data_IF_579457657861
#
_entry.id   IF_579457657861
#
_cell.length_a   1.000
_cell.length_b   1.000
_cell.length_c   1.000
_cell.angle_alpha   90.00
_cell.angle_beta   90.00
_cell.angle_gamma   90.00
#
_symmetry.space_group_name_H-M   'P 1'
#
loop_
_entity.id
_entity.type
_entity.pdbx_description
1 polymer ?
#
# COMPACT_ATOMS: atom_id res chain seq x y z
N UNK A 1 14.68 8.22 23.54
CA UNK A 1 14.34 8.24 22.04
C UNK A 1 13.08 8.65 21.51
N UNK A 2 11.92 9.11 22.42
CA UNK A 2 10.63 9.69 22.13
C UNK A 2 11.28 10.94 21.80
N UNK A 3 11.85 12.18 22.66
CA UNK A 3 12.17 13.14 22.27
C UNK A 3 13.17 13.44 20.51
N UNK A 4 14.09 12.63 20.62
CA UNK A 4 14.36 12.32 19.32
C UNK A 4 13.94 12.22 18.16
N UNK A 5 12.47 11.80 18.03
CA UNK A 5 11.51 11.21 16.89
C UNK A 5 10.75 12.22 16.86
N UNK A 6 10.67 13.04 18.13
CA UNK A 6 9.17 14.75 17.92
C UNK A 6 9.99 15.64 17.12
N UNK A 7 11.58 15.77 17.12
CA UNK A 7 12.28 16.60 16.58
C UNK A 7 12.31 16.06 14.99
N UNK A 8 12.02 14.93 14.56
CA UNK A 8 11.88 14.69 13.09
C UNK A 8 11.11 15.16 12.48
N UNK A 9 10.15 14.69 13.18
CA UNK A 9 8.56 14.72 12.31
C UNK A 9 7.56 15.86 12.69
N UNK A 10 8.37 16.66 13.19
CA UNK A 10 7.47 18.33 13.28
C UNK A 10 6.27 18.12 14.17
N UNK A 11 6.16 17.25 15.15
CA UNK A 11 5.25 16.77 16.16
C UNK A 11 4.49 17.95 16.47
N UNK A 12 3.63 18.70 15.68
CA UNK A 12 3.06 19.34 16.60
C UNK A 12 1.65 19.36 16.61
N UNK A 13 1.29 19.10 18.16
CA UNK A 13 -0.13 18.91 18.65
C UNK A 13 -0.97 20.06 18.03
N UNK A 14 -1.50 20.19 16.63
CA UNK A 14 -1.74 20.93 16.34
C UNK A 14 -3.39 21.25 16.86
N UNK A 15 -3.54 22.25 17.45
CA UNK A 15 -4.90 22.71 17.77
C UNK A 15 -5.95 22.00 17.10
N UNK A 16 -6.68 21.11 17.13
CA UNK A 16 -7.77 20.26 15.69
C UNK A 16 -9.10 21.60 15.41
N UNK A 17 -9.14 22.73 16.58
CA UNK A 17 -10.46 23.23 16.83
C UNK A 17 -10.36 24.57 16.37
N UNK A 18 -9.41 24.74 15.23
CA UNK A 18 -9.05 26.28 15.03
C UNK A 18 -9.47 26.59 13.46
N UNK A 19 -9.98 25.27 12.89
CA UNK A 19 -9.86 25.11 11.21
C UNK A 19 -11.41 24.94 10.99
N UNK A 20 -12.70 25.44 10.16
CA UNK A 20 -13.10 25.14 9.73
C UNK A 20 -13.27 24.57 8.58
N UNK A 21 -12.25 24.42 7.65
CA UNK A 21 -12.33 23.20 6.48
C UNK A 21 -12.79 21.97 6.68
N UNK A 22 -12.62 21.35 5.01
CA UNK A 22 -13.30 20.02 5.18
C UNK A 22 -12.61 19.01 5.80
N UNK A 23 -13.06 17.78 6.42
CA UNK A 23 -11.96 16.89 7.24
C UNK A 23 -12.02 15.61 5.42
N UNK A 24 -11.09 15.37 5.37
CA UNK A 24 -11.23 14.23 4.50
C UNK A 24 -10.35 13.11 5.37
N UNK A 25 -11.69 11.76 5.18
CA UNK A 25 -10.76 10.34 5.60
C UNK A 25 -11.10 9.46 4.47
N UNK A 26 -10.20 8.76 4.01
CA UNK A 26 -10.20 7.77 2.80
C UNK A 26 -11.97 7.82 2.38
N UNK A 27 -11.77 8.99 1.86
CA UNK A 27 -13.30 8.96 1.05
C UNK A 27 -14.57 9.57 1.27
N UNK A 28 -14.38 9.64 2.30
CA UNK A 28 -15.87 10.71 3.25
C UNK A 28 -15.06 11.80 3.80
N UNK A 29 -15.83 12.87 3.23
CA UNK A 29 -16.10 14.37 4.01
C UNK A 29 -16.76 14.43 4.93
N UNK A 30 -15.92 15.35 5.89
CA UNK A 30 -16.21 16.03 7.31
C UNK A 30 -16.62 17.39 7.37
N UNK A 31 -17.58 18.06 7.60
CA UNK A 31 -17.52 19.31 7.30
C UNK A 31 -17.88 19.58 9.05
N UNK A 32 -17.26 21.33 9.18
CA UNK A 32 -17.67 21.80 9.79
C UNK A 32 -19.03 21.89 9.67
N UNK A 33 -20.09 21.68 10.36
CA UNK A 33 -21.39 22.16 11.05
C UNK A 33 -21.30 23.74 11.50
N UNK A 34 -21.92 24.59 11.10
CA UNK A 34 -21.91 25.98 11.75
C UNK A 34 -23.17 25.85 12.08
N UNK A 35 -24.41 25.08 12.42
CA UNK A 35 -25.40 24.70 13.21
C UNK A 35 -25.18 24.12 14.10
N UNK A 36 -26.02 24.39 15.42
CA UNK A 36 -26.17 23.59 16.52
C UNK A 36 -27.37 23.08 16.53
N UNK A 37 -27.18 21.36 15.82
CA UNK A 37 -28.00 20.58 15.61
C UNK A 37 -28.77 20.96 16.86
N UNK A 38 -30.17 20.72 16.93
CA UNK A 38 -31.09 20.38 18.29
C UNK A 38 -31.23 19.37 19.29
N UNK A 39 -30.40 18.28 18.45
CA UNK A 39 -30.06 17.12 19.23
C UNK A 39 -29.06 16.68 20.11
N UNK A 40 -28.42 17.54 20.33
CA UNK A 40 -27.38 17.44 21.57
C UNK A 40 -25.91 16.74 20.47
N UNK A 41 -25.81 16.64 19.69
CA UNK A 41 -24.51 16.27 18.80
C UNK A 41 -23.89 17.08 18.68
N UNK A 42 -22.65 16.87 19.47
CA UNK A 42 -21.61 17.99 19.07
C UNK A 42 -20.76 18.03 18.11
N UNK A 43 -20.76 18.61 17.18
CA UNK A 43 -20.43 18.95 15.98
C UNK A 43 -18.94 18.76 16.07
N UNK A 44 -18.06 17.90 14.88
CA UNK A 44 -17.01 17.16 14.95
C UNK A 44 -16.86 15.72 15.62
N UNK A 45 -17.92 15.16 16.06
CA UNK A 45 -17.83 14.09 16.84
C UNK A 45 -17.83 12.96 15.44
N UNK A 46 -18.85 13.01 14.34
CA UNK A 46 -18.16 11.96 13.09
C UNK A 46 -17.07 11.82 12.95
N UNK A 47 -16.18 12.91 12.72
CA UNK A 47 -14.78 12.69 12.23
C UNK A 47 -13.82 11.91 13.28
N UNK A 48 -14.15 11.96 14.48
CA UNK A 48 -13.10 11.31 15.70
C UNK A 48 -14.01 9.89 15.93
N UNK A 49 -14.74 9.77 15.47
CA UNK A 49 -15.38 8.29 15.73
C UNK A 49 -15.31 7.31 14.62
N UNK A 50 -15.48 7.98 13.37
CA UNK A 50 -14.53 7.50 11.99
C UNK A 50 -13.34 7.19 12.54
N UNK A 51 -12.55 8.21 12.94
CA UNK A 51 -10.96 7.93 12.89
C UNK A 51 -10.73 6.97 13.78
N UNK A 52 -11.23 6.91 15.22
CA UNK A 52 -11.08 5.77 15.71
C UNK A 52 -11.57 4.28 15.71
N UNK A 53 -12.40 4.46 14.71
CA UNK A 53 -13.00 3.32 14.53
C UNK A 53 -12.19 2.41 13.44
N UNK A 54 -10.43 2.89 12.88
CA UNK A 54 -9.75 2.18 11.90
C UNK A 54 -8.88 1.42 12.55
N UNK A 55 -8.52 0.58 12.16
CA UNK A 55 -7.80 -0.14 12.97
C UNK A 55 -6.10 0.43 12.64
N UNK A 56 -5.47 0.17 13.63
CA UNK A 56 -4.74 0.64 14.22
C UNK A 56 -3.24 -0.53 15.00
N UNK A 57 -2.71 -0.57 14.10
CA UNK A 57 -1.60 -1.44 14.61
C UNK A 57 0.01 -1.37 15.01
N UNK A 58 0.81 -1.20 15.73
CA UNK A 58 1.70 -1.22 16.14
C UNK A 58 2.85 -2.17 16.56
N UNK A 59 4.35 -1.89 17.25
CA UNK A 59 4.91 -2.46 17.15
C UNK A 59 4.65 -3.69 18.18
N UNK A 60 4.76 -4.79 18.27
CA UNK A 60 5.10 -5.50 19.27
C UNK A 60 5.35 -6.26 20.00
N UNK A 61 5.77 -6.49 21.12
CA UNK A 61 6.98 -7.27 21.27
C UNK A 61 6.03 -8.73 22.62
N UNK A 62 6.96 -10.10 22.64
CA UNK A 62 6.84 -11.16 23.24
C UNK A 62 5.89 -12.62 22.10
N UNK A 63 5.73 -11.65 20.50
CA UNK A 63 5.55 -12.78 19.96
C UNK A 63 6.41 -14.22 19.77
N UNK A 64 6.28 -15.12 18.92
CA UNK A 64 7.19 -16.07 18.67
C UNK A 64 8.07 -15.96 17.56
N UNK A 65 9.53 -16.11 18.27
CA UNK A 65 10.44 -16.22 17.23
C UNK A 65 10.39 -15.84 15.70
N UNK A 66 10.69 -15.23 14.98
CA UNK A 66 10.72 -15.47 13.29
C UNK A 66 11.53 -16.14 13.06
N UNK A 67 10.86 -17.17 11.96
CA UNK A 67 11.61 -18.37 11.49
C UNK A 67 13.08 -18.87 12.20
N UNK A 68 14.21 -18.35 12.07
CA UNK A 68 15.42 -19.06 12.45
C UNK A 68 16.15 -17.81 13.21
N UNK A 69 15.57 -16.65 13.39
CA UNK A 69 16.28 -15.64 13.65
C UNK A 69 15.67 -15.64 15.50
N UNK A 70 16.19 -14.44 15.97
CA UNK A 70 16.27 -14.50 17.69
C UNK A 70 15.15 -13.32 17.99
N UNK A 71 14.43 -12.72 17.05
CA UNK A 71 13.69 -11.61 16.96
C UNK A 71 12.46 -12.05 17.58
N UNK A 72 11.64 -11.58 18.95
CA UNK A 72 10.39 -11.42 19.57
C UNK A 72 9.88 -10.25 19.48
N UNK A 73 10.03 -9.28 18.70
CA UNK A 73 9.75 -7.69 18.90
C UNK A 73 9.98 -7.66 16.92
N UNK A 74 9.15 -6.40 16.75
CA UNK A 74 9.45 -5.68 15.36
C UNK A 74 9.78 -4.27 15.77
N UNK A 75 10.16 -4.18 16.74
CA UNK A 75 10.15 -2.06 17.73
C UNK A 75 11.72 -2.44 16.69
N UNK A 76 11.72 -0.91 16.00
CA UNK A 76 12.40 -0.14 15.75
C UNK A 76 13.58 -0.42 13.83
N UNK A 77 11.90 -1.57 13.53
CA UNK A 77 12.22 -2.38 11.81
C UNK A 77 10.91 -2.17 10.97
N UNK A 78 10.05 -2.70 12.38
CA UNK A 78 8.34 -3.51 11.71
C UNK A 78 7.28 -2.44 11.25
N UNK A 79 8.09 -0.81 11.24
CA UNK A 79 7.18 0.00 11.03
C UNK A 79 6.58 -0.29 9.71
N UNK A 80 7.06 -0.25 8.41
CA UNK A 80 6.56 -0.03 7.38
C UNK A 80 5.64 -1.75 7.52
N UNK A 81 6.33 -2.69 7.62
CA UNK A 81 4.83 -4.18 7.73
C UNK A 81 3.53 -3.47 8.54
N UNK A 82 4.14 -2.73 9.44
CA UNK A 82 2.41 -2.43 10.52
C UNK A 82 1.70 -1.42 9.62
N UNK A 83 2.63 -0.46 8.66
CA UNK A 83 2.01 0.66 8.03
C UNK A 83 0.85 -0.27 7.17
N UNK A 84 1.20 -1.24 6.26
CA UNK A 84 1.23 -1.80 5.61
C UNK A 84 -0.33 -2.96 6.00
N UNK A 85 0.16 -3.46 6.98
CA UNK A 85 -1.22 -4.10 7.87
C UNK A 85 -2.58 -3.62 7.98
N UNK A 86 -2.10 -1.97 8.67
CA UNK A 86 -3.11 -1.07 8.59
C UNK A 86 -3.54 -1.01 7.52
N UNK A 87 -3.41 -0.84 6.30
CA UNK A 87 -3.96 -0.16 4.95
C UNK A 87 -4.44 -1.59 4.64
N UNK A 88 -4.50 -2.81 4.60
CA UNK A 88 -5.17 -4.02 4.33
C UNK A 88 -6.29 -4.61 5.32
N UNK A 89 -5.93 -3.91 6.65
CA UNK A 89 -6.86 -4.41 7.38
C UNK A 89 -8.53 -3.08 7.41
N UNK A 90 -8.07 -2.13 6.67
CA UNK A 90 -8.95 -1.29 6.48
C UNK A 90 -9.41 -1.50 5.17
N UNK A 91 -8.80 -2.33 4.18
CA UNK A 91 -9.55 -3.02 3.02
C UNK A 91 -10.27 -3.90 3.53
N UNK A 92 -10.21 -4.92 4.15
CA UNK A 92 -11.12 -6.03 4.68
C UNK A 92 -11.79 -5.51 5.58
N UNK A 93 -11.60 -4.29 5.88
CA UNK A 93 -12.99 -3.71 7.12
C UNK A 93 -14.17 -3.06 6.23
N UNK A 94 -13.71 -2.43 5.00
CA UNK A 94 -14.24 -1.94 3.75
C UNK A 94 -15.20 -2.88 3.16
N UNK A 95 -14.28 -3.81 2.77
CA UNK A 95 -15.15 -5.26 2.08
C UNK A 95 -16.45 -5.71 3.33
N UNK A 96 -16.02 -6.26 4.03
CA UNK A 96 -16.29 -7.17 4.77
C UNK A 96 -17.46 -6.45 5.84
N UNK A 97 -17.18 -5.18 6.28
CA UNK A 97 -18.00 -4.33 7.03
C UNK A 97 -18.63 -2.98 6.37
N UNK A 98 -18.15 -2.52 5.19
CA UNK A 98 -18.73 -1.19 4.89
C UNK A 98 -17.89 -0.15 5.87
N UNK A 99 -17.73 0.85 4.15
CA UNK A 99 -17.10 1.98 4.83
C UNK A 99 -17.91 2.86 6.14
N UNK A 100 -19.21 2.62 6.02
CA UNK A 100 -19.74 3.27 7.19
C UNK A 100 -19.76 2.65 8.39
N UNK A 101 -18.88 1.34 8.82
CA UNK A 101 -18.75 0.67 9.84
C UNK A 101 -18.10 1.82 10.74
N UNK A 102 -18.57 1.31 12.14
CA UNK A 102 -17.73 1.81 13.36
C UNK A 102 -17.57 1.01 14.25
N UNK A 103 -16.62 1.21 14.86
CA UNK A 103 -15.98 -0.01 16.23
C UNK A 103 -17.03 0.65 17.34
N UNK A 104 -18.18 -1.01 17.69
CA UNK A 104 -19.20 -0.24 18.35
C UNK A 104 -18.55 -0.25 20.29
N UNK A 105 -19.03 0.17 21.03
CA UNK A 105 -18.20 0.35 22.60
C UNK A 105 -19.12 -0.93 23.31
N UNK A 106 -20.21 -1.24 22.84
CA UNK A 106 -21.03 -2.39 23.66
C UNK A 106 -20.05 -4.00 22.96
N UNK A 107 -20.08 -4.65 23.76
CA UNK A 107 -19.91 -6.27 23.84
C UNK A 107 -20.61 -7.04 23.52
N UNK A 108 -21.43 -7.98 23.10
CA UNK A 108 -20.09 -8.80 22.43
C UNK A 108 -19.84 -8.12 20.85
N UNK A 109 -19.08 -8.25 20.11
CA UNK A 109 -18.31 -7.64 19.37
C UNK A 109 -18.68 -8.49 18.07
N UNK A 110 -18.83 -7.73 16.83
CA UNK A 110 -19.53 -8.68 15.55
C UNK A 110 -18.18 -9.68 15.01
N UNK A 111 -18.51 -10.87 14.97
CA UNK A 111 -17.91 -12.11 14.73
C UNK A 111 -16.70 -11.63 13.72
N UNK A 112 -17.21 -10.80 12.62
CA UNK A 112 -16.31 -10.39 11.43
C UNK A 112 -15.70 -9.70 11.51
N UNK A 113 -15.77 -8.82 12.42
CA UNK A 113 -14.57 -7.30 13.35
C UNK A 113 -13.46 -8.49 13.49
N UNK A 114 -14.18 -9.32 14.78
CA UNK A 114 -12.92 -10.22 15.09
C UNK A 114 -12.16 -11.41 14.74
N UNK A 115 -12.85 -11.71 13.60
CA UNK A 115 -12.03 -12.70 12.31
C UNK A 115 -11.03 -11.69 11.53
N UNK A 116 -11.29 -10.24 11.54
CA UNK A 116 -10.24 -9.06 10.77
C UNK A 116 -9.03 -9.51 11.22
N UNK A 117 -9.10 -9.22 12.40
CA UNK A 117 -8.09 -8.89 13.86
C UNK A 117 -7.46 -9.93 14.14
N UNK A 118 -8.16 -10.86 14.06
CA UNK A 118 -7.24 -12.13 13.93
C UNK A 118 -6.64 -12.93 12.73
N UNK A 119 -6.89 -12.24 11.64
CA UNK A 119 -5.91 -12.08 10.88
C UNK A 119 -4.38 -11.86 10.85
N UNK A 120 -4.61 -10.94 11.29
CA UNK A 120 -3.48 -9.61 11.54
C UNK A 120 -2.91 -9.79 13.21
N UNK A 121 -3.19 -11.23 13.93
CA UNK A 121 -2.46 -11.41 14.95
C UNK A 121 -1.06 -11.56 15.00
N UNK A 122 -0.20 -11.77 16.22
CA UNK A 122 1.10 -12.21 16.02
C UNK A 122 1.51 -13.03 15.93
N UNK A 123 0.77 -14.25 15.65
CA UNK A 123 1.26 -15.58 15.31
C UNK A 123 1.43 -15.84 14.02
N UNK A 124 2.13 -17.26 13.93
CA UNK A 124 2.41 -17.58 12.26
C UNK A 124 1.22 -18.45 12.06
N UNK A 125 0.12 -19.11 12.82
CA UNK A 125 -1.16 -19.03 12.46
C UNK A 125 -1.91 -17.86 11.76
N UNK A 126 -1.98 -16.68 11.70
CA UNK A 126 -2.55 -15.12 11.47
C UNK A 126 -1.77 -15.70 9.55
N UNK A 127 -3.37 -14.98 8.92
CA UNK A 127 -2.58 -15.02 7.84
C UNK A 127 -1.82 -14.27 7.40
N UNK A 128 -2.12 -12.89 8.09
CA UNK A 128 -1.26 -11.77 7.42
C UNK A 128 -0.44 -10.90 8.93
N UNK A 129 0.06 -12.00 9.59
CA UNK A 129 1.19 -11.83 10.65
C UNK A 129 2.37 -11.58 10.12
N UNK A 130 3.34 -10.82 10.75
CA UNK A 130 4.60 -10.16 10.50
C UNK A 130 5.24 -11.40 10.53
N UNK A 131 4.95 -12.81 10.57
CA UNK A 131 5.74 -13.83 10.45
C UNK A 131 5.24 -14.28 8.98
N UNK A 132 3.79 -14.33 8.41
CA UNK A 132 3.64 -14.50 7.33
C UNK A 132 4.02 -13.90 6.12
N UNK A 133 3.77 -12.23 6.66
CA UNK A 133 4.86 -11.49 5.44
C UNK A 133 6.00 -10.90 5.23
N UNK A 134 7.08 -12.00 6.21
CA UNK A 134 8.49 -11.94 5.90
C UNK A 134 8.98 -13.09 4.87
N UNK A 135 8.16 -14.02 5.32
CA UNK A 135 7.73 -15.84 4.76
C UNK A 135 7.62 -15.08 3.61
N UNK A 136 6.40 -14.81 2.64
CA UNK A 136 5.98 -14.36 1.46
C UNK A 136 7.06 -13.58 0.85
N UNK A 137 7.34 -12.53 1.51
CA UNK A 137 8.60 -10.74 1.04
C UNK A 137 9.49 -11.41 1.08
N UNK A 138 9.87 -12.46 1.21
CA UNK A 138 11.43 -13.16 1.56
C UNK A 138 12.07 -12.77 0.10
N UNK A 139 11.42 -13.11 -1.02
CA UNK A 139 11.87 -13.28 -2.20
C UNK A 139 11.77 -11.35 -3.10
N UNK A 140 10.86 -10.80 -2.38
CA UNK A 140 11.17 -8.87 -2.22
C UNK A 140 12.15 -8.52 -1.28
N UNK A 141 12.82 -9.17 -0.58
CA UNK A 141 13.63 -8.35 0.25
C UNK A 141 13.41 -8.18 1.45
N UNK A 142 12.44 -8.85 2.13
CA UNK A 142 12.02 -8.69 3.14
C UNK A 142 12.77 -10.04 4.67
N UNK A 143 13.21 -9.29 5.15
CA UNK A 143 14.06 -9.88 6.28
C UNK A 143 13.90 -9.66 7.79
N UNK A 144 13.52 -10.43 9.08
CA UNK A 144 13.73 -9.85 10.23
C UNK A 144 14.56 -9.25 10.66
N UNK A 145 14.60 -7.87 11.31
CA UNK A 145 15.37 -6.95 12.24
C UNK A 145 15.60 -5.99 10.65
N UNK A 146 15.37 -5.98 9.69
CA UNK A 146 15.73 -5.28 8.25
C UNK A 146 13.69 -4.02 8.04
N UNK A 147 14.81 -2.94 7.82
CA UNK A 147 13.39 -2.20 7.16
C UNK A 147 13.36 -2.40 5.77
N UNK A 148 11.79 -2.30 5.02
CA UNK A 148 11.90 -2.34 3.64
C UNK A 148 11.12 -1.26 3.01
N UNK A 149 11.22 -0.70 2.14
CA UNK A 149 11.06 0.19 1.36
C UNK A 149 9.07 -0.05 0.92
N UNK A 150 8.38 0.73 0.36
CA UNK A 150 7.27 0.68 -0.10
C UNK A 150 7.21 -0.54 -1.00
N UNK A 151 7.64 0.33 -2.12
CA UNK A 151 7.95 -1.17 -3.58
C UNK A 151 7.81 -2.44 -2.85
N UNK A 152 8.56 -2.82 -2.35
CA UNK A 152 8.70 -4.25 -2.08
C UNK A 152 8.28 -4.57 -0.93
N UNK A 153 7.15 -3.87 0.01
CA UNK A 153 6.15 -3.91 0.63
C UNK A 153 5.09 -4.65 -0.01
N UNK A 154 4.38 -3.55 -0.97
CA UNK A 154 3.61 -4.07 -2.19
C UNK A 154 3.78 -5.29 -2.56
N UNK A 155 5.12 -5.65 -3.40
CA UNK A 155 5.12 -6.66 -3.83
C UNK A 155 5.24 -8.13 -2.75
N UNK A 156 5.65 -7.50 -1.67
CA UNK A 156 5.23 -8.81 -0.47
C UNK A 156 3.79 -8.94 -0.23
N UNK A 157 2.61 -8.12 -0.13
CA UNK A 157 1.46 -8.57 -0.30
C UNK A 157 0.95 -9.17 -1.59
N UNK A 158 1.44 -9.23 -2.69
CA UNK A 158 1.00 -9.88 -3.84
C UNK A 158 1.68 -11.25 -3.74
N UNK A 159 3.26 -11.59 -2.99
CA UNK A 159 3.09 -12.95 -2.51
C UNK A 159 2.33 -13.54 -1.72
N UNK A 160 2.00 -13.04 -0.92
CA UNK A 160 1.12 -13.36 0.40
C UNK A 160 -0.13 -13.49 -0.30
N UNK A 161 -0.81 -12.46 -1.07
CA UNK A 161 -2.34 -12.93 -1.44
C UNK A 161 -1.94 -14.11 -2.68
N UNK A 162 -1.03 -14.73 -3.05
CA UNK A 162 -1.09 -15.87 -4.13
C UNK A 162 -0.94 -16.96 -3.07
N UNK A 163 -0.04 -17.47 -1.90
CA UNK A 163 -0.03 -18.06 -1.01
C UNK A 163 -1.31 -18.12 -0.60
N UNK A 164 -2.09 -17.14 -0.26
CA UNK A 164 -2.98 -17.66 0.91
C UNK A 164 -4.31 -18.03 -0.46
N UNK A 165 -4.50 -17.63 -1.70
CA UNK A 165 -5.05 -18.35 -2.55
C UNK A 165 -4.92 -19.47 -2.84
N UNK A 166 -3.42 -20.02 -2.74
CA UNK A 166 -2.82 -21.50 -3.03
C UNK A 166 -3.69 -22.35 -2.03
N UNK A 167 -3.21 -22.28 -0.75
CA UNK A 167 -3.40 -22.52 0.31
C UNK A 167 -5.22 -22.58 0.06
N UNK A 168 -5.94 -21.81 -0.15
CA UNK A 168 -7.33 -22.20 -0.09
C UNK A 168 -8.07 -23.27 -1.03
N UNK A 169 -7.48 -22.76 -2.15
CA UNK A 169 -7.64 -23.74 -3.24
C UNK A 169 -7.19 -25.45 -3.45
N UNK A 170 -6.48 -25.33 -2.21
CA UNK A 170 -5.74 -27.29 -1.81
C UNK A 170 -7.10 -27.59 -0.49
N UNK A 171 -7.73 -26.48 0.42
CA UNK A 171 -8.37 -26.91 1.73
C UNK A 171 -10.19 -26.69 1.61
N UNK A 172 -10.25 -26.22 0.57
CA UNK A 172 -12.00 -25.75 -0.52
C UNK A 172 -12.49 -25.09 1.15
N UNK A 173 -11.52 -23.91 1.56
CA UNK A 173 -11.84 -23.42 2.42
C UNK A 173 -12.18 -21.30 2.34
N UNK A 174 -12.53 -21.11 3.55
CA UNK A 174 -12.92 -19.64 3.55
C UNK A 174 -11.85 -18.62 3.21
N UNK A 175 -11.24 -17.70 2.20
CA UNK A 175 -10.53 -16.94 1.72
C UNK A 175 -10.31 -16.07 2.92
N UNK A 176 -9.22 -16.06 3.16
CA UNK A 176 -8.70 -14.88 4.13
C UNK A 176 -8.48 -13.62 3.86
N UNK A 177 -7.55 -13.16 2.34
CA UNK A 177 -8.10 -12.24 1.21
C UNK A 177 -9.42 -12.62 0.29
N UNK A 178 -10.43 -12.17 0.72
CA UNK A 178 -11.36 -12.24 -0.28
C UNK A 178 -11.30 -11.21 -1.33
N UNK A 179 -10.09 -10.63 -1.54
CA UNK A 179 -9.99 -9.55 -3.26
C UNK A 179 -8.63 -9.70 -3.68
N UNK A 180 -8.57 -9.93 -5.30
CA UNK A 180 -7.56 -9.59 -6.11
C UNK A 180 -6.60 -8.19 -5.60
N UNK A 181 -5.04 -8.65 -5.76
CA UNK A 181 -4.10 -7.72 -5.35
C UNK A 181 -3.85 -7.53 -6.83
N UNK A 182 -3.75 -6.12 -7.02
CA UNK A 182 -3.13 -5.46 -7.81
C UNK A 182 -2.40 -4.68 -7.79
N UNK A 183 -0.60 -4.70 -8.01
CA UNK A 183 0.26 -4.11 -8.33
C UNK A 183 1.01 -3.03 -8.95
N UNK A 184 0.62 -2.03 -8.79
CA UNK A 184 0.84 -0.69 -10.43
C UNK A 184 1.87 -0.39 -10.40
N UNK A 185 2.45 -0.92 -11.26
CA UNK A 185 4.61 -0.33 -11.42
C UNK A 185 4.30 0.47 -12.60
N UNK A 186 5.39 1.03 -12.69
CA UNK A 186 5.96 1.83 -14.19
C UNK A 186 6.88 0.94 -14.68
N UNK A 187 6.94 0.22 -14.42
CA UNK A 187 8.57 -0.72 -14.78
C UNK A 187 8.20 -1.97 -16.20
N UNK A 188 6.73 -2.35 -16.27
CA UNK A 188 6.04 -3.27 -17.40
C UNK A 188 6.46 -3.24 -18.64
N UNK A 189 6.52 -1.96 -19.21
CA UNK A 189 7.26 -0.89 -20.40
C UNK A 189 8.29 -0.60 -20.32
N UNK A 190 9.21 -0.90 -19.85
CA UNK A 190 10.68 -0.91 -20.07
C UNK A 190 11.31 0.58 -19.64
N UNK A 191 9.98 1.67 -19.73
CA UNK A 191 10.30 3.04 -19.65
C UNK A 191 10.95 3.62 -18.17
N UNK A 192 12.11 3.75 -17.64
CA UNK A 192 12.18 3.75 -16.92
C UNK A 192 11.98 5.51 -15.98
N UNK A 193 10.99 5.85 -15.47
CA UNK A 193 11.10 7.01 -14.79
C UNK A 193 9.94 7.87 -15.15
N UNK A 194 8.95 6.36 -16.18
CA UNK A 194 7.60 7.30 -15.92
C UNK A 194 6.29 7.04 -14.78
N UNK A 195 5.40 8.02 -15.19
CA UNK A 195 4.30 7.28 -14.09
C UNK A 195 3.67 6.10 -14.09
N UNK A 196 3.28 5.20 -12.75
CA UNK A 196 3.03 3.93 -13.35
C UNK A 196 1.39 3.88 -13.95
N UNK A 197 1.42 2.78 -14.86
CA UNK A 197 -0.02 3.12 -15.51
C UNK A 197 -0.82 1.59 -14.80
N UNK A 198 -2.18 2.28 -14.41
CA UNK A 198 -3.14 0.90 -14.41
C UNK A 198 -3.84 0.67 -15.59
N UNK A 199 -3.81 -0.88 -15.59
CA UNK A 199 -4.17 -1.18 -17.17
C UNK A 199 -5.37 -2.00 -16.56
N UNK A 200 -6.71 -1.90 -17.61
CA UNK A 200 -8.16 -1.83 -17.31
C UNK A 200 -7.87 -3.71 -17.63
N UNK A 201 -6.90 -4.23 -18.85
CA UNK A 201 -7.20 -5.68 -19.42
C UNK A 201 -6.32 -6.44 -17.59
N UNK A 202 -5.47 -5.78 -17.54
CA UNK A 202 -4.76 -6.41 -16.37
C UNK A 202 -5.01 -6.75 -15.15
N UNK A 203 -6.22 -5.71 -14.83
CA UNK A 203 -7.03 -6.15 -13.66
C UNK A 203 -8.28 -6.96 -13.89
N UNK A 204 -9.04 -6.79 -14.77
CA UNK A 204 -9.96 -7.32 -15.37
C UNK A 204 -9.63 -9.18 -15.33
N UNK A 205 -8.20 -9.59 -15.82
CA UNK A 205 -7.50 -10.26 -15.90
C UNK A 205 -7.39 -10.95 -14.58
N UNK A 206 -6.72 -10.41 -13.81
CA UNK A 206 -6.41 -10.38 -12.37
C UNK A 206 -8.18 -11.18 -11.20
N UNK A 207 -9.05 -10.32 -11.58
CA UNK A 207 -10.48 -11.01 -11.14
C UNK A 207 -11.00 -11.96 -11.80
N UNK A 208 -10.46 -12.03 -12.87
CA UNK A 208 -11.03 -13.63 -13.81
C UNK A 208 -10.36 -14.14 -13.26
N UNK A 209 -9.09 -14.44 -12.92
CA UNK A 209 -8.03 -15.70 -12.23
C UNK A 209 -8.25 -16.03 -10.63
N UNK A 210 -8.69 -14.49 -10.10
CA UNK A 210 -9.28 -14.94 -9.01
C UNK A 210 -10.26 -15.35 -8.62
N UNK A 211 -11.81 -15.06 -10.10
CA UNK A 211 -12.75 -16.13 -9.30
C UNK A 211 -12.69 -16.97 -10.35
N UNK A 212 -11.78 -17.67 -10.70
CA UNK A 212 -11.50 -19.15 -11.15
C UNK A 212 -12.06 -19.66 -13.11
N UNK A 213 -12.20 -18.35 -13.49
CA UNK A 213 -12.71 -17.95 -14.74
C UNK A 213 -13.67 -17.84 -15.31
N UNK A 214 -14.97 -17.85 -13.76
CA UNK A 214 -16.55 -17.50 -13.45
C UNK A 214 -16.16 -16.13 -14.06
N UNK A 215 -16.81 -15.08 -14.76
CA UNK A 215 -17.39 -14.10 -15.91
C UNK A 215 -18.16 -12.96 -14.83
N UNK A 216 -17.72 -12.95 -13.10
CA UNK A 216 -18.13 -12.41 -12.54
C UNK A 216 -16.56 -11.53 -12.13
N UNK A 217 -16.44 -10.12 -11.42
CA UNK A 217 -15.66 -9.43 -11.53
C UNK A 217 -15.52 -9.27 -9.51
N UNK A 218 -13.85 -9.51 -9.34
CA UNK A 218 -13.69 -9.86 -7.76
C UNK A 218 -13.80 -8.19 -7.69
N UNK A 219 -13.91 -8.59 -5.77
CA UNK A 219 -13.19 -7.06 -5.26
C UNK A 219 -11.83 -6.88 -5.63
N UNK A 220 -11.46 -5.58 -5.69
CA UNK A 220 -9.84 -5.27 -5.83
C UNK A 220 -9.06 -4.74 -5.20
N UNK A 221 -7.99 -4.98 -4.59
CA UNK A 221 -7.10 -3.78 -4.17
C UNK A 221 -5.93 -3.80 -5.07
N UNK A 222 -6.02 -2.01 -5.14
CA UNK A 222 -4.83 -1.67 -5.98
C UNK A 222 -4.02 -0.91 -4.95
N UNK A 223 -2.40 -1.22 -5.31
CA UNK A 223 -1.11 -0.76 -4.82
C UNK A 223 -0.53 -0.05 -5.36
N UNK A 224 0.03 1.84 -5.18
CA UNK A 224 0.27 2.10 -6.23
C UNK A 224 1.79 2.60 -5.56
N UNK A 225 2.97 1.87 -5.61
CA UNK A 225 4.07 2.42 -5.14
C UNK A 225 4.53 3.29 -6.06
N UNK A 226 5.46 4.71 -5.04
CA UNK A 226 5.71 5.86 -5.91
C UNK A 226 6.71 6.58 -5.27
N UNK A 227 7.66 6.97 -5.76
CA UNK A 227 9.23 8.33 -5.31
C UNK A 227 8.52 9.20 -6.09
N UNK A 228 8.79 10.18 -5.39
CA UNK A 228 7.62 11.44 -5.60
C UNK A 228 8.59 13.05 -5.13
N UNK A 229 9.58 12.36 -4.82
CA UNK A 229 10.85 13.08 -4.95
C UNK A 229 12.23 12.60 -4.75
N UNK A 230 13.09 13.36 -4.22
CA UNK A 230 14.78 12.73 -3.42
C UNK A 230 14.18 12.60 -1.48
N UNK A 231 14.73 14.02 -1.68
CA UNK A 231 14.21 14.27 -0.11
C UNK A 231 13.05 14.58 0.75
N UNK A 232 12.26 15.27 -0.16
CA UNK A 232 10.84 15.52 -0.11
C UNK A 232 9.86 15.11 -1.20
N UNK A 233 8.82 15.47 -0.89
CA UNK A 233 7.74 15.38 -2.09
C UNK A 233 7.99 16.60 -3.06
N UNK A 234 7.87 16.54 -4.30
CA UNK A 234 8.04 17.89 -5.15
C UNK A 234 6.63 18.38 -4.69
N UNK A 235 6.90 19.78 -4.69
CA UNK A 235 5.56 20.36 -4.45
C UNK A 235 4.63 20.22 -5.80
N UNK A 236 4.76 20.07 -6.56
CA UNK A 236 3.73 19.39 -8.05
C UNK A 236 2.69 18.15 -7.24
N UNK A 237 3.06 17.12 -6.85
CA UNK A 237 2.23 16.07 -6.88
C UNK A 237 1.52 16.45 -5.47
N UNK A 238 1.55 17.53 -4.42
CA UNK A 238 0.79 17.24 -3.04
C UNK A 238 -0.58 17.53 -2.93
N UNK A 239 -0.94 18.59 -4.53
CA UNK A 239 -2.32 18.56 -4.99
C UNK A 239 -3.23 17.41 -5.46
N UNK A 240 -2.54 16.54 -6.05
CA UNK A 240 -2.92 15.19 -6.57
C UNK A 240 -3.08 14.33 -5.55
N UNK A 241 -1.79 14.21 -4.19
CA UNK A 241 -2.09 13.11 -3.19
C UNK A 241 -2.79 13.31 -2.23
N UNK A 242 -3.52 14.93 -1.86
CA UNK A 242 -4.72 15.41 -1.40
C UNK A 242 -5.65 15.01 -2.59
N UNK A 243 -5.68 15.16 -3.49
CA UNK A 243 -7.37 14.93 -3.95
C UNK A 243 -7.50 13.15 -3.88
N UNK A 244 -6.48 12.29 -3.93
CA UNK A 244 -6.44 10.79 -3.54
C UNK A 244 -7.85 10.35 -2.70
N UNK A 245 -7.61 11.54 -1.38
CA UNK A 245 -8.04 11.00 -0.14
C UNK A 245 -9.84 11.21 -0.59
N UNK A 246 -10.05 12.05 -1.66
CA UNK A 246 -11.35 12.36 -1.55
C UNK A 246 -12.31 10.85 -3.01
N UNK A 247 -11.95 10.06 -3.10
CA UNK A 247 -11.77 9.20 -3.90
C UNK A 247 -12.59 7.84 -3.22
N UNK A 248 -13.41 7.67 -3.20
CA UNK A 248 -15.02 7.19 -2.53
C UNK A 248 -13.81 5.20 -2.31
N UNK A 249 -12.96 5.10 -3.25
CA UNK A 249 -12.10 3.90 -3.04
C UNK A 249 -10.83 4.04 -2.09
N UNK A 250 -10.68 5.28 -1.67
CA UNK A 250 -9.48 5.64 -0.73
C UNK A 250 -9.08 4.63 -0.08
N UNK A 251 -7.93 3.94 0.41
CA UNK A 251 -7.57 3.37 1.53
C UNK A 251 -6.45 4.43 2.10
N UNK A 252 -5.96 5.33 1.45
CA UNK A 252 -4.70 6.70 1.97
C UNK A 252 -3.43 5.66 1.88
N UNK A 253 -2.77 6.06 2.41
CA UNK A 253 -1.16 6.17 2.25
C UNK A 253 -0.29 5.27 3.18
N UNK A 254 0.01 4.30 2.54
CA UNK A 254 1.50 4.10 3.91
C UNK A 254 2.97 4.16 3.15
N UNK A 255 3.86 5.45 4.00
CA UNK A 255 5.15 5.41 3.42
C UNK A 255 6.09 5.72 4.63
N UNK A 256 7.31 5.87 4.34
CA UNK A 256 8.69 6.56 5.13
C UNK A 256 9.31 6.19 5.33
N UNK A 257 10.40 6.95 5.12
CA UNK A 257 12.46 6.30 5.56
C UNK A 257 12.31 5.57 6.50
N UNK A 258 13.38 4.91 6.60
CA UNK A 258 13.69 3.82 7.77
C UNK A 258 13.29 4.40 9.09
N UNK A 259 12.45 4.08 10.45
CA UNK A 259 12.31 3.78 11.68
C UNK A 259 10.83 5.41 11.63
N UNK A 260 10.30 5.78 10.75
CA UNK A 260 9.72 6.92 10.44
C UNK A 260 8.48 6.71 9.44
N UNK A 261 8.20 5.33 9.06
CA UNK A 261 7.03 4.69 8.04
C UNK A 261 5.94 4.57 8.94
N UNK A 262 4.59 5.43 8.69
CA UNK A 262 3.61 5.85 9.06
C UNK A 262 1.76 5.31 8.09
N UNK A 263 0.88 5.31 8.50
CA UNK A 263 -0.38 4.77 7.64
C UNK A 263 -1.32 6.08 7.90
N UNK A 264 -1.06 6.87 6.92
CA UNK A 264 -1.93 8.30 6.29
C UNK A 264 -3.01 8.07 6.15
N UNK A 265 -4.45 8.57 6.88
CA UNK A 265 -6.12 8.23 5.96
C UNK A 265 -6.59 9.19 6.26
N UNK A 266 -6.16 10.40 6.06
CA UNK A 266 -6.62 11.55 5.65
C UNK A 266 -6.19 12.53 5.82
N UNK A 267 -6.51 14.01 5.49
CA UNK A 267 -5.90 15.72 4.78
C UNK A 267 -7.56 16.24 5.56
N UNK A 268 -6.81 17.64 6.11
CA UNK A 268 -7.18 18.72 6.36
C UNK A 268 -6.48 19.66 5.98
N UNK A 269 -6.90 20.71 4.91
CA UNK A 269 -6.34 22.07 4.38
C UNK A 269 -4.45 21.25 3.94
N UNK A 270 -3.44 21.91 4.31
CA UNK A 270 -2.02 21.61 3.91
C UNK A 270 -1.23 20.56 4.96
N UNK A 271 -2.10 19.83 5.95
CA UNK A 271 -2.38 18.58 6.82
C UNK A 271 -2.49 17.54 6.23
N UNK A 272 -1.64 16.21 7.02
CA UNK A 272 -2.46 14.72 6.47
C UNK A 272 -2.57 14.08 7.95
N UNK A 273 -3.23 13.53 8.17
CA UNK A 273 -4.10 12.86 9.82
C UNK A 273 -3.35 11.15 9.12
N UNK A 274 -2.20 10.71 10.43
CA UNK A 274 -1.98 9.59 10.39
C UNK A 274 -2.08 8.24 11.27
N UNK A 275 -2.33 7.33 11.38
CA UNK A 275 -2.13 6.16 12.59
C UNK A 275 -0.79 6.11 12.48
N UNK A 276 0.07 6.12 13.82
CA UNK A 276 1.48 5.76 13.96
C UNK A 276 1.80 4.52 14.51
N UNK A 277 2.96 3.58 14.22
CA UNK A 277 3.07 2.23 14.49
C UNK A 277 4.11 2.60 15.40
N UNK A 278 4.68 3.24 15.69
CA UNK A 278 5.94 3.24 16.77
C UNK A 278 5.60 3.26 18.17
N UNK A 279 4.25 3.29 18.68
CA UNK A 279 3.97 2.69 19.88
C UNK A 279 4.15 1.29 20.25
N UNK A 280 4.55 0.77 21.36
CA UNK A 280 5.15 -0.67 21.31
C UNK A 280 4.06 -1.38 22.81
N UNK A 281 3.34 -2.19 22.20
CA UNK A 281 2.38 -2.80 22.68
C UNK A 281 2.79 -4.10 22.58
N UNK A 282 2.59 -4.62 24.35
CA UNK A 282 1.99 -6.17 24.55
C UNK A 282 1.36 -7.25 23.03
N UNK A 283 1.87 -8.50 22.62
CA UNK A 283 0.90 -9.39 21.68
C UNK A 283 -0.43 -9.12 22.93
N UNK A 284 -1.17 -9.57 21.34
CA UNK A 284 -2.57 -10.29 21.95
C UNK A 284 -2.97 -11.32 21.03
N UNK A 285 -3.77 -12.23 21.72
CA UNK A 285 -3.65 -13.32 21.04
C UNK A 285 -5.70 -12.89 20.84
N UNK A 286 -6.16 -12.57 19.75
CA UNK A 286 -7.47 -13.10 19.23
C UNK A 286 -8.13 -14.02 18.70
N UNK A 287 -8.94 -14.57 19.41
CA UNK A 287 -9.26 -16.10 19.11
C UNK A 287 -10.70 -15.43 18.54
N UNK A 288 -10.89 -16.59 17.33
CA UNK A 288 -12.27 -16.47 16.75
C UNK A 288 -13.32 -16.25 17.21
N UNK A 289 -13.41 -17.29 18.34
CA UNK A 289 -14.48 -17.49 19.15
C UNK A 289 -14.88 -16.62 20.32
N UNK A 290 -13.87 -15.54 20.78
CA UNK A 290 -14.02 -14.67 21.96
C UNK A 290 -14.31 -13.45 21.19
N UNK A 291 -15.90 -13.06 21.62
CA UNK A 291 -16.30 -11.68 20.95
C UNK A 291 -16.21 -10.77 21.82
N UNK A 292 -15.90 -10.80 23.09
CA UNK A 292 -15.74 -10.52 24.35
C UNK A 292 -14.07 -9.57 24.79
N UNK A 293 -13.36 -9.96 23.80
CA UNK A 293 -12.01 -9.96 23.53
C UNK A 293 -11.39 -8.41 24.05
N UNK A 294 -10.07 -8.20 24.77
CA UNK A 294 -9.72 -6.39 24.61
C UNK A 294 -9.11 -6.34 22.77
N UNK A 295 -9.75 -5.12 22.36
CA UNK A 295 -9.50 -4.97 20.89
C UNK A 295 -8.98 -3.72 21.36
N UNK A 296 -8.48 -3.05 22.40
CA UNK A 296 -8.26 -1.86 22.95
C UNK A 296 -6.93 -1.40 22.47
N UNK A 297 -5.88 -2.29 22.06
CA UNK A 297 -4.45 -2.41 20.87
C UNK A 297 -4.72 -2.03 19.68
N UNK A 298 -5.90 -2.18 19.11
CA UNK A 298 -6.06 -2.32 17.87
C UNK A 298 -7.14 -0.72 17.56
N UNK A 299 -7.03 0.27 18.30
CA UNK A 299 -7.80 1.63 18.02
C UNK A 299 -7.07 2.52 18.55
N UNK A 300 -7.12 3.65 17.98
CA UNK A 300 -6.39 4.65 18.49
C UNK A 300 -7.26 5.86 18.72
N UNK A 301 -7.20 6.53 19.26
CA UNK A 301 -7.91 7.94 19.29
C UNK A 301 -7.58 9.26 19.64
N UNK A 302 -6.53 9.20 19.44
CA UNK A 302 -5.35 10.05 19.10
C UNK A 302 -5.43 10.79 17.92
N UNK A 303 -5.53 11.44 17.25
CA UNK A 303 -5.26 11.92 15.69
C UNK A 303 -3.99 13.06 15.69
N UNK A 304 -3.09 12.17 14.76
CA UNK A 304 -1.39 12.93 14.49
C UNK A 304 -1.72 13.40 13.54
N UNK A 305 -1.38 14.78 13.04
CA UNK A 305 -1.11 15.22 11.86
C UNK A 305 0.38 15.52 11.66
N UNK A 306 0.93 15.84 10.39
CA UNK A 306 2.13 16.06 9.67
C UNK A 306 1.61 17.25 8.68
N UNK A 307 2.55 18.16 8.20
CA UNK A 307 2.46 18.76 7.20
C UNK A 307 2.48 17.87 5.45
N UNK A 308 1.65 18.02 4.71
CA UNK A 308 1.45 16.86 3.14
C UNK A 308 3.00 17.09 2.63
N UNK A 309 3.49 18.36 2.52
CA UNK A 309 5.07 18.08 2.09
C UNK A 309 6.01 18.06 3.14
N UNK A 310 5.83 17.61 4.20
CA UNK A 310 6.68 16.61 5.13
C UNK A 310 6.61 15.42 4.72
N UNK A 311 5.87 14.70 4.46
CA UNK A 311 5.66 13.53 4.31
C UNK A 311 6.59 13.04 3.18
N UNK A 312 7.42 12.10 3.65
CA UNK A 312 8.20 11.08 2.71
C UNK A 312 8.01 10.95 1.23
N UNK A 313 8.84 10.87 0.44
CA UNK A 313 8.10 10.80 -0.98
C UNK A 313 8.17 9.49 -1.48
N UNK A 314 9.02 8.19 -0.66
CA UNK A 314 8.96 7.09 -0.89
C UNK A 314 7.29 6.31 -0.56
N UNK A 315 6.80 6.08 -0.96
CA UNK A 315 5.32 5.89 -0.50
C UNK A 315 4.39 5.50 -1.51
N UNK A 316 3.32 4.72 -0.81
CA UNK A 316 2.45 3.71 -1.66
C UNK A 316 1.02 4.10 -1.43
N UNK A 317 0.56 4.28 -2.60
CA UNK A 317 -1.40 4.97 -2.17
C UNK A 317 -1.96 3.24 -2.49
N UNK A 318 -2.98 3.33 -1.10
CA UNK A 318 -4.11 2.31 -1.35
C UNK A 318 -5.45 2.54 -2.08
N UNK A 319 -6.08 1.76 -2.96
CA UNK A 319 -7.65 2.19 -3.50
C UNK A 319 -8.00 0.59 -3.18
N UNK A 320 -9.28 0.72 -2.87
CA UNK A 320 -10.03 -0.88 -2.74
C UNK A 320 -11.51 -0.45 -3.82
N UNK A 321 -12.09 -1.11 -4.64
CA UNK A 321 -13.01 -1.65 -5.50
C UNK A 321 -13.39 -2.82 -5.47
N UNK A 322 -15.16 -2.76 -4.64
CA UNK A 322 -15.82 -3.75 -4.73
C UNK A 322 -16.16 -4.46 -5.33
N UNK A 323 -16.31 -3.62 -6.85
CA UNK A 323 -16.92 -4.45 -7.93
C UNK A 323 -16.21 -3.79 -9.33
N UNK A 324 -17.18 -4.14 -10.30
CA UNK A 324 -16.39 -3.15 -11.38
C UNK A 324 -16.95 -1.97 -11.53
N UNK A 325 -18.22 -1.45 -11.36
CA UNK A 325 -18.57 -0.05 -11.17
C UNK A 325 -17.82 0.95 -10.69
N UNK A 326 -17.10 0.48 -9.25
CA UNK A 326 -16.70 0.82 -8.59
C UNK A 326 -14.93 0.94 -9.12
N UNK A 327 -14.54 -0.11 -9.90
CA UNK A 327 -12.98 -0.08 -10.81
C UNK A 327 -13.57 1.07 -11.71
N UNK A 328 -14.80 1.05 -12.36
CA UNK A 328 -14.84 2.10 -13.41
C UNK A 328 -14.52 3.73 -13.21
N UNK A 329 -15.42 3.67 -11.79
CA UNK A 329 -15.68 5.33 -11.42
C UNK A 329 -14.10 5.69 -10.76
N UNK A 330 -13.50 4.89 -10.03
CA UNK A 330 -11.91 5.03 -10.38
C UNK A 330 -11.12 5.22 -11.35
N UNK A 331 -11.25 4.96 -12.17
CA UNK A 331 -10.82 5.38 -13.53
C UNK A 331 -10.72 5.98 -14.14
N UNK A 332 -12.45 6.82 -14.01
CA UNK A 332 -12.69 8.45 -14.21
C UNK A 332 -12.29 8.95 -13.73
N UNK A 333 -11.94 8.90 -12.25
CA UNK A 333 -11.80 9.92 -10.94
C UNK A 333 -9.73 10.52 -11.28
N UNK A 334 -9.68 8.71 -11.69
CA UNK A 334 -7.69 9.08 -11.82
C UNK A 334 -7.55 9.47 -13.16
N UNK A 335 -8.13 9.23 -14.45
CA UNK A 335 -7.98 10.02 -15.58
C UNK A 335 -8.13 11.57 -15.58
N UNK A 336 -9.57 11.67 -14.65
CA UNK A 336 -9.65 13.26 -14.55
C UNK A 336 -7.96 13.66 -13.77
N UNK A 337 -7.79 13.27 -12.76
CA UNK A 337 -6.73 13.30 -11.90
C UNK A 337 -5.46 14.11 -12.72
N UNK A 338 -4.95 12.81 -13.75
CA UNK A 338 -4.05 12.90 -14.63
C UNK A 338 -3.80 14.23 -15.67
N UNK A 339 -5.22 14.22 -16.28
CA UNK A 339 -4.94 15.65 -16.81
C UNK A 339 -5.16 16.90 -16.24
N UNK A 340 -5.13 17.23 -15.14
CA UNK A 340 -5.09 17.73 -14.05
C UNK A 340 -3.78 18.27 -13.79
N UNK A 341 -3.21 17.29 -14.07
CA UNK A 341 -1.77 16.86 -13.41
C UNK A 341 -0.51 18.43 -14.20
N UNK A 342 -0.92 18.54 -14.84
CA UNK A 342 -0.01 19.65 -16.20
C UNK A 342 0.95 18.93 -16.49
N UNK A 343 0.88 17.86 -16.88
CA UNK A 343 1.83 16.86 -17.37
C UNK A 343 2.82 15.98 -16.44
N UNK A 344 2.36 16.05 -15.31
CA UNK A 344 2.93 15.31 -14.12
C UNK A 344 2.11 14.34 -13.33
N UNK A 345 1.47 13.66 -13.52
CA UNK A 345 0.80 12.28 -13.62
C UNK A 345 1.25 11.67 -11.90
N UNK A 346 0.48 11.42 -10.85
CA UNK A 346 1.05 10.29 -9.87
C UNK A 346 0.80 8.86 -10.26
N UNK A 347 -0.36 9.00 -11.28
CA UNK A 347 -0.45 7.98 -12.17
C UNK A 347 -1.37 8.03 -13.35
N UNK A 348 -1.42 6.98 -14.51
CA UNK A 348 -2.27 6.93 -15.27
C UNK A 348 -3.10 5.65 -15.48
N UNK A 349 -4.23 5.86 -16.78
CA UNK A 349 -4.88 4.74 -16.61
C UNK A 349 -5.06 4.20 -18.51
N UNK A 350 -4.69 3.26 -18.52
CA UNK A 350 -4.55 2.50 -20.52
C UNK A 350 -5.24 1.67 -20.27
N UNK A 351 -5.75 1.13 -21.20
CA UNK A 351 -6.21 -0.19 -22.22
C UNK A 351 -5.76 -1.43 -21.44
N UNK A 352 -4.72 -1.18 -22.47
CA UNK A 352 -3.48 -2.55 -22.76
C UNK A 352 -2.45 -1.91 -22.26
N UNK A 353 -1.52 -2.90 -22.05
CA UNK A 353 0.01 -2.09 -22.45
C UNK A 353 0.68 -2.19 -23.92
N UNK A 354 0.92 -1.19 -24.57
CA UNK A 354 1.44 -0.66 -25.71
C UNK A 354 2.39 -1.92 -26.12
N UNK A 355 2.24 -2.87 -26.84
CA UNK A 355 3.20 -3.71 -27.52
C UNK A 355 4.31 -2.71 -27.82
N UNK A 356 5.63 -3.10 -27.81
CA UNK A 356 6.70 -2.41 -28.63
C UNK A 356 6.15 -3.22 -30.05
N UNK A 357 6.13 -1.42 -30.81
CA UNK A 357 6.32 -1.81 -32.15
C UNK A 357 7.78 -2.18 -32.92
N UNK A 358 7.28 -3.46 -33.17
CA UNK A 358 8.66 -4.06 -33.95
C UNK A 358 9.33 -3.27 -34.81
N UNK A 359 10.14 -2.23 -35.04
CA UNK A 359 10.93 -1.21 -35.97
C UNK A 359 10.84 -2.48 -37.19
N UNK A 360 10.24 -2.23 -38.27
CA UNK A 360 9.67 -2.81 -39.55
C UNK A 360 11.35 -2.42 -39.86
N UNK A 361 12.07 -3.66 -40.16
CA UNK A 361 13.35 -3.72 -40.57
C UNK A 361 12.90 -3.32 -42.09
N UNK A 362 13.31 -2.21 -42.57
CA UNK A 362 13.36 -1.69 -44.10
C UNK A 362 14.24 -2.73 -44.77
N UNK A 363 14.07 -4.22 -45.12
CA UNK A 363 14.60 -4.16 -46.37
C UNK A 363 14.90 -3.78 -47.77
N UNK A 364 15.92 -2.54 -47.93
CA UNK A 364 15.85 -2.51 -49.13
C UNK A 364 17.21 -3.45 -49.71
N UNK A 365 16.45 -4.26 -50.08
CA UNK A 365 17.14 -4.79 -51.27
C UNK A 365 17.73 -4.14 -52.21
N UNK A 366 19.15 -3.68 -52.22
CA UNK A 366 19.51 -3.23 -53.32
C UNK A 366 20.75 -4.53 -53.79
N UNK A 367 20.54 -4.98 -54.73
CA UNK A 367 21.52 -5.82 -55.48
C UNK A 367 22.98 -5.57 -56.19
N UNK A 368 23.85 -5.87 -55.96
CA UNK A 368 24.72 -5.57 -56.35
C UNK A 368 25.72 -6.96 -56.22
N UNK A 369 26.38 -7.58 -57.78
CA UNK A 369 26.66 -8.39 -58.72
C UNK A 369 28.30 -8.24 -58.16
N UNK A 370 28.86 -9.76 -58.03
CA UNK A 370 30.22 -10.24 -58.92
C UNK A 370 31.60 -9.67 -58.02
N UNK A 371 32.01 -10.95 -57.51
CA UNK A 371 33.68 -11.45 -58.07
C UNK A 371 34.73 -11.34 -57.09
N UNK A 372 35.26 -12.25 -56.72
CA UNK A 372 36.83 -12.62 -56.28
C UNK A 372 37.60 -12.04 -55.41
N UNK A 373 37.64 -13.71 -54.70
CA UNK A 373 38.45 -14.53 -54.69
C UNK A 373 40.12 -14.14 -53.99
N UNK A 374 40.27 -14.41 -53.06
CA UNK A 374 41.44 -15.47 -52.52
C UNK A 374 41.45 -15.75 -51.06
N UNK A 375 42.35 -16.59 -50.80
CA UNK A 375 42.38 -17.48 -49.23
C UNK A 375 43.50 -16.63 -48.80
N UNK A 376 44.02 -17.53 -47.05
CA UNK A 376 45.20 -17.79 -46.63
C UNK A 376 45.55 -17.22 -45.39
N UNK A 377 45.18 -17.65 -44.26
CA UNK A 377 46.27 -18.19 -43.21
C UNK A 377 45.70 -17.31 -41.78
N UNK A 378 45.18 -18.43 -41.05
CA UNK A 378 46.05 -18.90 -39.69
C UNK A 378 46.59 -17.37 -38.61
N UNK A 379 46.48 -17.64 -37.39
CA UNK A 379 47.16 -17.33 -35.96
C UNK A 379 47.05 -16.24 -35.45
N UNK A 380 46.04 -15.93 -34.69
CA UNK A 380 46.12 -15.28 -33.09
C UNK A 380 45.32 -15.67 -32.01
N UNK A 381 46.17 -16.31 -31.09
CA UNK A 381 45.57 -16.33 -29.93
C UNK A 381 45.87 -14.98 -29.33
N UNK A 382 44.64 -14.34 -28.41
CA UNK A 382 45.13 -13.22 -27.50
C UNK A 382 44.55 -13.55 -26.45
N UNK A 383 44.59 -13.50 -25.07
CA UNK A 383 44.19 -13.41 -23.97
C UNK A 383 43.04 -12.32 -23.60
N UNK A 384 41.91 -12.83 -23.39
CA UNK A 384 41.39 -11.54 -22.53
C UNK A 384 40.88 -12.11 -21.40
N UNK A 385 42.05 -11.64 -20.00
CA UNK A 385 41.61 -11.57 -18.47
C UNK A 385 39.86 -10.95 -18.23
N UNK A 386 39.20 -11.68 -17.84
CA UNK A 386 38.67 -10.81 -16.96
C UNK A 386 38.94 -10.36 -15.73
N UNK A 387 38.14 -9.61 -15.58
CA UNK A 387 38.32 -8.54 -14.15
C UNK A 387 36.58 -8.61 -13.63
N UNK A 388 36.33 -8.98 -12.57
CA UNK A 388 35.75 -8.84 -11.82
C UNK A 388 34.84 -7.66 -11.60
N UNK A 389 33.83 -7.32 -12.02
CA UNK A 389 33.16 -6.23 -11.82
C UNK A 389 32.13 -6.42 -10.36
N UNK A 390 33.09 -5.64 -9.60
CA UNK A 390 32.23 -5.19 -8.11
C UNK A 390 31.04 -4.68 -8.47
N UNK A 391 29.97 -5.23 -8.42
CA UNK A 391 28.16 -4.39 -8.17
C UNK A 391 28.25 -3.75 -6.81
N UNK A 392 28.84 -2.12 -6.83
CA UNK A 392 28.28 -1.28 -5.97
C UNK A 392 27.03 -0.84 -5.96
N UNK A 393 25.87 -1.90 -5.52
CA UNK A 393 24.65 -1.23 -5.28
C UNK A 393 24.44 -1.13 -3.83
N UNK A 394 25.17 -0.38 -3.44
CA UNK A 394 24.59 0.59 -1.91
C UNK A 394 23.89 1.47 -1.82
N UNK A 395 22.90 1.57 -1.63
CA UNK A 395 22.05 2.91 -0.90
C UNK A 395 21.47 3.63 -2.24
N UNK A 396 19.75 3.78 -2.43
CA UNK A 396 18.77 4.72 -2.07
C UNK A 396 17.70 4.11 -1.86
#
# INVERSE_FOLDING_TARGET
MRRFQERFLGLNKTDFSSSTSEKWLLGVCYKASSEESSDGVIPGNGFLQDFSSRIWITYRRGFGTIGDSKFTSDVNWGCMLRSSQMLVAQALLFHCLGRSWRKPVDKPFDPVYIEILHLFGDSEQSAFSIHSLLQAGRSCGLAAGAWVGPYAMCRSWEALAHAEMEKTNLLEGYRSLPMAVYIVSGDEDGERGGAPVVYIERAAKLCCEFCKGEDTWAPILLLVPLVLGLDKINPRYIPQLWATFTFPQSLGIMGGKPGASTYIVGVQDENAFYLDPHEVQQVVDIKRDDLETDTSSYHCSVVRSVALDAVDPSLAIGFYCRDRDDFENFCMQASKLAEQSNGAPLFTIAQSPCLPRHAHQHNDAMSFDHQHGHSIDEDAESNFEARPDEDDWQIL
#
